data_IF_358466742027
#
_entry.id   IF_358466742027
#
_cell.length_a   1.000
_cell.length_b   1.000
_cell.length_c   1.000
_cell.angle_alpha   90.00
_cell.angle_beta   90.00
_cell.angle_gamma   90.00
#
_symmetry.space_group_name_H-M   'P 1'
#
loop_
_entity.id
_entity.type
_entity.pdbx_description
1 polymer ?
#
# COMPACT_ATOMS: atom_id res chain seq x y z
N UNK A 1 8.90 -2.67 4.28
CA UNK A 1 8.49 -3.26 3.50
C UNK A 1 7.43 -3.57 3.92
N UNK A 2 6.09 -4.33 3.37
CA UNK A 2 4.80 -4.87 3.51
C UNK A 2 4.57 -5.97 2.91
N UNK A 3 4.40 -7.35 3.63
CA UNK A 3 4.32 -8.37 3.40
C UNK A 3 2.83 -9.32 4.16
N UNK A 4 2.37 -9.62 2.76
CA UNK A 4 0.83 -10.60 3.32
C UNK A 4 0.88 -11.93 2.63
N UNK A 5 0.01 -12.42 3.32
CA UNK A 5 -0.84 -13.48 2.39
C UNK A 5 -1.53 -13.23 2.32
N UNK A 6 -2.16 -13.39 0.55
CA UNK A 6 -3.31 -13.35 0.24
C UNK A 6 -3.74 -14.80 -0.30
N UNK A 7 -5.44 -15.29 0.15
CA UNK A 7 -5.99 -16.37 -0.25
C UNK A 7 -7.01 -16.13 -1.30
N UNK A 8 -7.51 -17.39 -1.98
CA UNK A 8 -8.82 -16.75 -2.77
C UNK A 8 -10.16 -16.48 -1.98
N UNK A 9 -9.96 -17.81 -1.11
CA UNK A 9 -11.49 -16.96 0.26
C UNK A 9 -11.34 -15.58 0.63
N UNK A 10 -10.16 -15.15 0.70
CA UNK A 10 -10.60 -13.30 1.55
C UNK A 10 -10.97 -12.56 0.47
N UNK A 11 -11.20 -12.93 -1.36
CA UNK A 11 -11.52 -12.59 -2.36
C UNK A 11 -13.07 -12.78 -2.19
N UNK A 12 -13.58 -13.46 -1.46
CA UNK A 12 -15.15 -13.72 -2.09
C UNK A 12 -16.17 -12.87 -1.15
N UNK A 13 -15.35 -12.02 -0.40
CA UNK A 13 -16.37 -11.54 0.52
C UNK A 13 -15.76 -9.66 0.23
N UNK A 14 -17.26 -8.85 0.61
CA UNK A 14 -16.76 -7.38 0.13
C UNK A 14 -17.09 -6.23 1.11
N UNK A 15 -16.62 -6.24 2.24
CA UNK A 15 -16.91 -4.87 3.21
C UNK A 15 -16.88 -3.52 2.07
N UNK A 16 -17.78 -2.21 2.91
CA UNK A 16 -17.10 -1.07 1.94
C UNK A 16 -15.95 -0.58 2.80
N UNK A 17 -15.54 -0.18 1.76
CA UNK A 17 -13.97 0.95 2.41
C UNK A 17 -14.99 2.41 3.32
N UNK A 18 -13.89 1.68 3.41
CA UNK A 18 -13.65 3.29 5.01
C UNK A 18 -13.48 4.41 4.52
N UNK A 19 -12.05 4.17 4.28
CA UNK A 19 -11.47 5.47 3.71
C UNK A 19 -11.16 6.76 5.50
N UNK A 20 -10.77 5.55 5.95
CA UNK A 20 -10.52 6.65 7.56
C UNK A 20 -9.07 6.08 7.54
N UNK A 21 -8.16 7.09 7.27
CA UNK A 21 -6.64 6.82 7.41
C UNK A 21 -6.51 7.43 8.48
N UNK A 22 -5.48 6.79 9.69
CA UNK A 22 -5.35 7.17 11.10
C UNK A 22 -3.69 6.58 10.49
N UNK A 23 -2.80 7.79 11.93
CA UNK A 23 -1.89 7.29 12.67
C UNK A 23 -1.85 5.84 13.47
N UNK A 24 -0.55 5.19 13.19
CA UNK A 24 -0.03 4.35 13.15
C UNK A 24 0.48 4.64 15.13
N UNK A 25 -0.24 4.09 16.12
CA UNK A 25 -0.41 4.45 17.41
C UNK A 25 0.84 3.66 18.00
N UNK A 26 1.15 2.68 17.56
CA UNK A 26 3.07 2.03 17.77
C UNK A 26 4.32 3.13 17.44
N UNK A 27 3.80 4.18 16.01
CA UNK A 27 5.00 4.69 15.82
C UNK A 27 5.03 5.96 16.66
N UNK A 28 6.37 7.13 16.97
CA UNK A 28 6.45 7.95 17.47
C UNK A 28 5.89 9.17 16.07
N UNK A 29 5.53 10.27 16.41
CA UNK A 29 5.31 11.61 15.74
C UNK A 29 6.32 11.93 14.55
N UNK A 30 7.54 11.28 15.05
CA UNK A 30 9.12 11.50 13.59
C UNK A 30 8.98 10.73 12.69
N UNK A 31 8.27 9.21 13.17
CA UNK A 31 8.23 8.13 12.10
C UNK A 31 7.01 7.66 11.55
N UNK A 32 6.11 8.57 11.65
CA UNK A 32 4.86 8.54 11.27
C UNK A 32 4.49 10.29 9.85
N UNK A 33 3.80 9.57 9.23
CA UNK A 33 3.52 10.69 8.22
C UNK A 33 1.93 11.21 8.76
N UNK A 34 1.30 12.35 8.05
CA UNK A 34 -0.27 12.74 8.56
C UNK A 34 -0.74 13.16 7.53
N UNK A 35 -1.98 13.16 7.82
CA UNK A 35 -3.08 13.25 6.10
C UNK A 35 -2.69 14.73 5.60
N UNK A 36 -2.10 15.43 5.88
CA UNK A 36 -1.50 17.10 5.91
C UNK A 36 -0.70 17.09 4.97
N UNK A 37 0.38 16.06 5.26
CA UNK A 37 1.56 15.58 3.89
C UNK A 37 0.93 15.31 2.66
N UNK A 38 -0.30 14.84 2.49
CA UNK A 38 -0.51 14.36 1.14
C UNK A 38 -1.17 15.69 0.37
N UNK A 39 -2.02 16.55 1.45
CA UNK A 39 -2.97 17.17 1.15
C UNK A 39 -2.28 18.63 0.10
N UNK A 40 -2.98 18.18 -1.14
CA UNK A 40 -2.05 19.01 -1.76
C UNK A 40 -0.43 18.91 -2.46
N UNK A 41 0.15 17.51 -2.28
CA UNK A 41 1.28 17.90 -2.38
C UNK A 41 1.87 16.68 -3.98
N UNK A 42 0.19 17.13 -4.18
CA UNK A 42 0.60 15.77 -6.07
C UNK A 42 0.25 14.44 -5.73
N UNK A 43 0.49 14.11 -4.77
CA UNK A 43 0.81 12.37 -4.41
C UNK A 43 -0.53 11.92 -3.51
N UNK A 44 -0.54 10.87 -4.37
CA UNK A 44 -1.86 10.06 -3.11
C UNK A 44 -1.10 9.30 -1.78
N UNK A 45 -2.26 9.05 -0.88
CA UNK A 45 -2.15 7.88 -0.01
C UNK A 45 -2.04 6.60 -1.14
N UNK A 46 -1.20 6.02 -1.31
CA UNK A 46 -1.07 4.49 -2.21
C UNK A 46 -0.59 3.38 -0.61
N UNK A 47 -1.51 2.70 -0.64
CA UNK A 47 -1.59 1.34 -0.09
C UNK A 47 -0.40 0.71 -0.42
N UNK A 48 -0.07 -0.01 0.51
CA UNK A 48 1.47 -0.95 -0.15
C UNK A 48 0.62 -2.34 0.56
N UNK A 49 -0.14 -2.89 1.36
CA UNK A 49 -1.05 -4.09 1.21
C UNK A 49 -2.94 -3.50 1.54
N UNK A 50 -3.05 -3.48 -0.36
CA UNK A 50 -4.56 -2.67 -0.36
C UNK A 50 -5.78 -2.87 -0.02
N UNK A 51 -6.73 -2.08 -0.04
CA UNK A 51 -7.68 -2.20 1.41
C UNK A 51 -8.31 -3.34 0.28
N UNK A 52 -8.36 -3.50 -0.84
CA UNK A 52 -9.39 -4.34 -1.59
C UNK A 52 -8.59 -5.60 -1.59
N UNK A 53 -7.57 -6.08 -0.96
CA UNK A 53 -7.01 -7.39 -0.85
C UNK A 53 -7.77 -8.01 1.15
N UNK A 54 -8.11 -6.89 1.77
CA UNK A 54 -8.56 -7.06 3.08
C UNK A 54 -9.97 -6.89 3.46
N UNK A 55 -10.55 -6.79 2.46
CA UNK A 55 -12.21 -6.73 2.43
C UNK A 55 -12.70 -7.21 3.02
N UNK A 56 -12.29 -8.72 3.39
CA UNK A 56 -13.16 -9.93 3.90
C UNK A 56 -14.07 -9.78 5.36
N UNK A 57 -13.65 -8.49 6.23
CA UNK A 57 -14.25 -7.96 7.46
C UNK A 57 -13.81 -6.54 7.48
N UNK A 58 -14.57 -6.02 8.31
CA UNK A 58 -14.31 -4.22 8.38
C UNK A 58 -12.92 -4.23 9.37
N UNK A 59 -13.00 -4.90 10.60
CA UNK A 59 -11.63 -4.44 11.04
C UNK A 59 -10.01 -4.53 10.19
N UNK A 60 -10.28 -5.38 9.54
CA UNK A 60 -8.73 -6.09 8.28
C UNK A 60 -8.92 -4.75 7.29
N UNK A 61 -10.19 -4.12 7.31
CA UNK A 61 -10.25 -3.40 5.81
C UNK A 61 -9.64 -1.67 6.50
N UNK A 62 -9.76 -1.56 7.68
CA UNK A 62 -9.91 -0.27 8.36
C UNK A 62 -8.03 -0.45 8.51
N UNK A 63 -7.58 -2.05 8.71
CA UNK A 63 -6.04 -1.48 9.61
C UNK A 63 -5.28 -1.82 8.03
N UNK A 64 -5.93 -1.49 6.81
CA UNK A 64 -5.33 -1.01 5.70
C UNK A 64 -5.08 0.84 5.70
N UNK A 65 -5.75 0.75 6.25
CA UNK A 65 -5.48 2.45 6.38
C UNK A 65 -4.69 3.07 7.81
N UNK A 66 -3.95 2.72 7.88
CA UNK A 66 -2.92 2.82 8.92
C UNK A 66 -1.83 3.54 7.79
N UNK A 67 -1.85 4.61 8.34
CA UNK A 67 -0.39 5.93 7.50
C UNK A 67 1.15 4.79 7.48
N UNK A 68 1.43 4.05 8.40
CA UNK A 68 2.32 2.74 8.36
C UNK A 68 2.52 2.23 7.04
N UNK A 69 0.73 1.61 6.36
CA UNK A 69 0.91 0.86 5.62
C UNK A 69 0.45 1.88 4.04
N UNK A 70 1.59 3.20 4.02
CA UNK A 70 0.75 4.14 2.99
C UNK A 70 2.20 4.64 2.27
N UNK A 71 2.48 4.21 1.33
CA UNK A 71 3.50 5.05 0.57
C UNK A 71 2.85 6.26 -0.18
N UNK A 72 3.70 7.54 -0.40
CA UNK A 72 3.80 8.72 -1.43
C UNK A 72 3.55 7.57 -3.13
N UNK A 73 2.26 7.78 -3.62
CA UNK A 73 2.38 7.68 -4.68
C UNK A 73 1.75 8.64 -6.00
N UNK A 74 2.41 8.83 -7.23
CA UNK A 74 1.53 9.35 -8.55
C UNK A 74 0.04 9.15 -8.86
N UNK A 75 -0.40 9.70 -9.08
CA UNK A 75 -1.93 9.56 -8.82
C UNK A 75 -2.01 8.85 -10.43
N UNK A 76 -1.30 8.57 -11.48
CA UNK A 76 -1.18 8.26 -12.85
C UNK A 76 -0.58 6.44 -12.23
N UNK A 77 0.36 6.81 -11.56
CA UNK A 77 1.14 5.13 -10.76
C UNK A 77 0.00 4.38 -10.05
N UNK A 78 -1.03 5.37 -9.09
CA UNK A 78 -1.92 4.61 -8.25
C UNK A 78 -3.31 4.25 -8.72
N UNK A 79 -4.22 5.20 -9.16
CA UNK A 79 -5.24 5.48 -9.76
C UNK A 79 -5.53 4.32 -10.67
N UNK A 80 -6.82 4.10 -11.04
CA UNK A 80 -7.31 3.38 -11.95
C UNK A 80 -6.57 3.69 -13.49
N UNK A 81 -6.82 2.96 -14.39
CA UNK A 81 -5.33 2.68 -15.24
C UNK A 81 -3.96 2.84 -15.21
N UNK A 82 -3.95 3.00 -14.00
CA UNK A 82 -2.30 3.02 -13.40
C UNK A 82 -1.74 1.47 -12.81
N UNK A 83 0.03 1.60 -13.10
CA UNK A 83 0.44 0.16 -13.28
C UNK A 83 0.28 0.11 -11.71
N UNK A 84 0.05 0.42 -10.67
CA UNK A 84 0.07 -0.12 -9.35
C UNK A 84 -1.62 -0.66 -9.09
N UNK A 85 -3.04 -0.48 -10.03
CA UNK A 85 -3.84 -0.71 -10.09
C UNK A 85 -3.92 -1.96 -10.63
N UNK A 86 -2.71 -2.25 -11.78
CA UNK A 86 -3.61 -3.22 -12.46
C UNK A 86 -2.68 -4.36 -12.02
N UNK A 87 -1.52 -4.11 -10.95
CA UNK A 87 -0.20 -5.55 -10.48
C UNK A 87 -1.01 -5.80 -9.27
N UNK A 88 -2.14 -4.59 -8.23
CA UNK A 88 -3.07 -5.59 -7.75
C UNK A 88 -4.04 -6.23 -8.07
N UNK A 89 -4.85 -5.95 -9.33
CA UNK A 89 -5.72 -6.52 -9.87
C UNK A 89 -5.01 -7.73 -10.76
N UNK A 90 -3.74 -8.06 -10.68
CA UNK A 90 -3.28 -8.92 -11.11
C UNK A 90 -3.16 -9.97 -9.90
N UNK A 91 -2.41 -9.62 -8.80
CA UNK A 91 -2.51 -10.38 -7.60
C UNK A 91 -3.60 -11.04 -7.27
N UNK A 92 -4.55 -10.10 -7.23
CA UNK A 92 -5.95 -11.11 -7.02
C UNK A 92 -6.52 -12.34 -7.89
N UNK A 93 -6.13 -12.08 -9.09
CA UNK A 93 -5.86 -12.90 -9.83
C UNK A 93 -5.03 -14.69 -10.42
N UNK A 94 -4.10 -13.95 -9.57
CA UNK A 94 -3.30 -15.32 -8.63
C UNK A 94 -3.58 -15.47 -7.65
N UNK A 95 -4.02 -14.75 -6.54
CA UNK A 95 -4.78 -15.56 -5.67
C UNK A 95 -5.71 -16.81 -5.93
N UNK A 96 -6.43 -15.98 -6.86
CA UNK A 96 -7.56 -17.16 -7.39
C UNK A 96 -7.35 -18.26 -8.42
N UNK A 97 -6.06 -17.71 -9.40
CA UNK A 97 -5.60 -18.89 -9.84
C UNK A 97 -4.80 -20.09 -8.73
N UNK A 98 -3.93 -19.76 -7.84
CA UNK A 98 -2.89 -20.33 -7.42
C UNK A 98 -3.35 -20.82 -5.94
N UNK A 99 -5.02 -20.96 -5.31
CA UNK A 99 -5.79 -20.63 -4.03
C UNK A 99 -4.88 -19.91 -3.07
N UNK A 100 -3.47 -19.70 -2.98
CA UNK A 100 -2.91 -18.30 -2.20
C UNK A 100 -2.13 -18.12 -3.16
N UNK A 101 -1.35 -16.82 -2.58
CA UNK A 101 0.13 -16.17 -2.92
C UNK A 101 0.79 -15.84 -1.70
N UNK A 102 1.69 -15.46 -1.39
CA UNK A 102 2.58 -14.46 -0.79
C UNK A 102 2.95 -13.09 -1.62
N UNK A 103 3.06 -11.90 -0.83
CA UNK A 103 2.89 -10.64 -1.37
C UNK A 103 4.02 -9.70 -1.11
N UNK A 104 5.21 -9.47 -1.60
CA UNK A 104 6.02 -8.19 -0.48
C UNK A 104 5.90 -7.13 -1.85
N UNK A 105 5.64 -5.90 -0.73
CA UNK A 105 5.33 -4.57 -1.19
C UNK A 105 6.45 -3.77 -0.57
N UNK A 106 7.01 -2.49 -1.43
CA UNK A 106 7.84 -1.61 -0.84
C UNK A 106 8.50 -0.46 -1.70
N UNK A 107 8.72 0.24 -1.44
CA UNK A 107 9.18 1.36 -1.84
C UNK A 107 10.86 1.41 -2.04
N UNK A 108 11.34 1.82 -3.26
CA UNK A 108 13.09 1.86 -3.80
C UNK A 108 13.35 3.20 -3.85
N UNK A 109 14.23 3.54 -3.10
CA UNK A 109 15.40 4.61 -3.48
C UNK A 109 16.49 4.43 -4.11
N UNK A 110 16.49 5.10 -5.03
CA UNK A 110 17.86 4.67 -6.25
C UNK A 110 18.03 6.06 -6.97
N UNK A 111 18.39 6.92 -6.32
CA UNK A 111 18.25 8.32 -7.12
C UNK A 111 19.47 8.29 -8.64
N UNK A 112 20.34 7.50 -8.01
CA UNK A 112 21.85 7.66 -8.45
C UNK A 112 21.47 6.72 -9.73
N UNK A 113 20.91 5.83 -9.98
CA UNK A 113 20.28 4.64 -10.80
C UNK A 113 21.65 3.99 -10.76
N UNK A 114 22.84 3.32 -9.75
CA UNK A 114 23.36 2.80 -9.38
C UNK A 114 23.06 1.16 -9.33
N UNK A 115 21.46 0.76 -9.19
CA UNK A 115 21.37 -0.25 -8.59
C UNK A 115 21.36 -0.49 -7.12
N UNK A 116 21.76 0.44 -6.36
CA UNK A 116 21.91 0.52 -5.01
C UNK A 116 21.38 0.88 -3.78
N UNK A 117 20.86 0.75 -2.90
CA UNK A 117 19.92 1.75 -2.06
C UNK A 117 20.67 2.73 -2.19
N UNK A 118 20.19 3.99 -1.80
CA UNK A 118 21.00 5.32 -1.52
C UNK A 118 20.81 5.35 -0.02
N UNK A 119 22.16 6.12 0.37
CA UNK A 119 22.22 6.32 1.89
C UNK A 119 21.38 6.96 2.54
N UNK A 120 20.60 6.93 3.52
CA UNK A 120 19.59 8.04 4.38
C UNK A 120 20.09 9.51 4.07
N UNK A 121 21.16 9.97 4.06
CA UNK A 121 21.93 10.94 4.19
C UNK A 121 22.21 11.34 3.11
N UNK A 122 21.97 10.75 2.06
CA UNK A 122 23.03 11.25 0.42
C UNK A 122 22.20 12.93 0.27
N UNK A 123 23.22 13.34 -0.54
CA UNK A 123 22.60 14.59 -0.83
C UNK A 123 21.63 14.56 -1.78
N UNK A 124 20.33 15.23 -1.42
CA UNK A 124 19.29 15.60 -2.35
C UNK A 124 19.24 16.02 -3.83
#
# INVERSE_FOLDING_TARGET
WVAYRLTEKQLLTNVKRSNCFRKDIRLTDNETSSCDMYYKSGMDRGHMAPSGDFNFDVESEQDTNVLSNIAPQYGRFNRFYGAWYYLENATRRWALKYKQIYVYSGSIFDMNKDGIKDEEDAPK
#
